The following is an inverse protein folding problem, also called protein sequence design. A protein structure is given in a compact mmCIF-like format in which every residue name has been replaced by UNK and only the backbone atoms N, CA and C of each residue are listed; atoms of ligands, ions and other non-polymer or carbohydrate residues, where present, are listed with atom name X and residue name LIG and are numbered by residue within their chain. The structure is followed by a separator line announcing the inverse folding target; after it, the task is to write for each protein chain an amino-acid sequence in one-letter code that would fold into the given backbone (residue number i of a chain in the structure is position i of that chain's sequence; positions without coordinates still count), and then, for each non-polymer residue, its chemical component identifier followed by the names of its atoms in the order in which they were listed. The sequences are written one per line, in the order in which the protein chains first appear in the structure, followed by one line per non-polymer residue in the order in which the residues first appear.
data_IF_975235974117
#
_entry.id   IF_975235974117
#
_cell.length_a   1.000
_cell.length_b   1.000
_cell.length_c   1.000
_cell.angle_alpha   90.00
_cell.angle_beta   90.00
_cell.angle_gamma   90.00
#
_symmetry.space_group_name_H-M   'P 1'
#
loop_
_entity.id
_entity.type
_entity.pdbx_description
1 polymer ?
#
# COMPACT_ATOMS: atom_id res chain seq x y z
N UNK A 1 4.65 -1.41 -7.48
CA UNK A 1 6.03 -1.79 -7.95
C UNK A 1 6.67 -1.47 -6.51
N UNK A 2 6.75 -0.58 -5.78
CA UNK A 2 7.56 -0.87 -4.37
C UNK A 2 6.71 -1.65 -3.34
N UNK A 3 5.78 -1.71 -3.30
CA UNK A 3 5.17 -2.52 -1.99
C UNK A 3 5.60 -4.47 -2.39
N UNK A 4 5.48 -4.39 -3.56
CA UNK A 4 5.90 -5.47 -4.15
C UNK A 4 7.37 -6.17 -3.77
N UNK A 5 8.30 -4.66 -4.22
CA UNK A 5 9.98 -4.96 -4.19
C UNK A 5 10.48 -5.24 -2.75
N UNK A 6 9.69 -4.37 -1.95
CA UNK A 6 9.76 -4.59 0.03
C UNK A 6 9.09 -5.63 0.38
N UNK A 7 7.83 -5.98 0.00
CA UNK A 7 7.34 -6.82 1.05
C UNK A 7 7.11 -8.02 0.78
N UNK A 8 7.39 -8.35 -1.22
CA UNK A 8 7.18 -9.42 -2.08
C UNK A 8 5.65 -9.56 -2.65
N UNK A 9 5.64 -10.40 -3.68
CA UNK A 9 4.36 -10.42 -4.39
C UNK A 9 3.18 -10.51 -3.53
N UNK A 10 3.21 -12.16 -2.51
CA UNK A 10 2.14 -11.81 -1.25
C UNK A 10 1.78 -10.69 -0.52
N UNK A 11 2.42 -9.40 -0.85
CA UNK A 11 1.53 -7.78 -0.12
C UNK A 11 0.56 -7.59 -0.38
N UNK A 12 0.32 -7.47 -1.92
CA UNK A 12 -0.74 -7.64 -2.98
C UNK A 12 -1.95 -7.92 -1.86
N UNK A 13 -2.04 -9.44 -1.54
CA UNK A 13 -3.09 -10.14 -1.03
C UNK A 13 -3.51 -10.05 0.17
N UNK A 14 -4.82 -9.62 0.48
CA UNK A 14 -5.00 -9.25 2.04
C UNK A 14 -4.53 -10.57 3.05
N UNK A 15 -4.81 -11.63 2.83
CA UNK A 15 -4.94 -12.10 3.77
C UNK A 15 -2.96 -13.00 3.70
N UNK A 16 -2.20 -12.58 4.05
CA UNK A 16 -1.04 -13.84 5.08
C UNK A 16 -0.54 -13.21 6.36
N UNK A 17 -0.92 -13.67 7.16
CA UNK A 17 -1.01 -13.60 8.70
C UNK A 17 0.49 -14.27 8.95
N UNK A 18 1.61 -13.98 8.53
CA UNK A 18 2.94 -15.13 8.70
C UNK A 18 3.86 -15.04 8.05
N UNK A 19 4.37 -14.20 7.35
CA UNK A 19 5.39 -14.43 6.18
C UNK A 19 6.64 -14.46 6.57
N UNK A 20 7.64 -15.20 5.82
CA UNK A 20 9.30 -14.65 6.01
C UNK A 20 9.65 -13.27 6.09
N UNK A 21 10.85 -12.60 7.37
CA UNK A 21 11.02 -10.99 7.05
C UNK A 21 11.36 -10.68 5.83
N UNK A 22 10.26 -9.45 5.66
CA UNK A 22 10.48 -8.80 4.02
C UNK A 22 11.69 -8.43 4.28
N UNK A 23 12.18 -7.81 2.43
CA UNK A 23 12.86 -7.05 2.45
C UNK A 23 13.41 -5.97 2.83
N UNK A 24 11.72 -4.97 3.05
CA UNK A 24 11.75 -3.87 4.31
C UNK A 24 12.54 -4.21 5.69
N UNK A 25 12.03 -4.94 6.17
CA UNK A 25 12.67 -5.40 7.37
C UNK A 25 13.82 -5.82 7.16
N UNK A 26 14.23 -6.45 6.38
CA UNK A 26 16.02 -7.38 6.27
C UNK A 26 17.17 -6.02 6.52
N UNK A 27 16.26 -5.26 5.92
CA UNK A 27 17.29 -3.78 5.06
C UNK A 27 16.90 -2.46 6.20
N UNK A 28 15.71 -2.90 7.24
CA UNK A 28 15.34 -1.53 8.18
C UNK A 28 15.04 -0.25 7.52
N UNK A 29 14.00 -0.69 6.44
CA UNK A 29 13.79 0.71 5.49
C UNK A 29 12.30 0.96 6.01
N UNK A 30 12.47 1.74 6.46
CA UNK A 30 11.07 2.51 7.30
C UNK A 30 10.33 3.38 6.26
N UNK A 31 11.25 3.94 5.55
CA UNK A 31 10.96 5.13 4.58
C UNK A 31 11.29 5.08 3.36
N UNK A 32 10.39 5.61 2.54
CA UNK A 32 10.95 5.38 1.10
C UNK A 32 11.66 6.73 0.95
N UNK A 33 12.99 6.54 0.21
CA UNK A 33 14.03 8.03 -0.38
C UNK A 33 13.44 7.92 -2.03
N UNK A 34 14.34 9.45 -2.27
CA UNK A 34 13.81 9.94 -3.66
C UNK A 34 14.05 8.93 -4.52
N UNK A 35 15.54 8.15 -4.70
CA UNK A 35 15.82 6.72 -5.43
C UNK A 35 14.82 6.07 -5.51
N UNK A 36 14.19 5.39 -4.54
CA UNK A 36 13.27 4.28 -4.94
C UNK A 36 11.91 5.30 -5.24
N UNK A 37 11.69 6.16 -5.51
CA UNK A 37 10.37 6.63 -5.94
C UNK A 37 10.82 6.89 -7.19
N UNK A 38 11.70 7.17 -7.65
CA UNK A 38 12.45 7.50 -8.99
C UNK A 38 12.88 6.07 -9.69
N UNK A 39 13.40 5.37 -9.25
CA UNK A 39 13.06 4.05 -9.67
C UNK A 39 12.23 3.66 -9.83
N UNK A 40 11.29 3.03 -9.09
CA UNK A 40 9.63 2.82 -9.10
C UNK A 40 8.71 3.30 -10.59
N UNK A 41 9.13 4.65 -10.49
CA UNK A 41 8.84 5.23 -11.73
C UNK A 41 9.12 5.02 -13.07
N UNK A 42 10.28 4.95 -13.11
CA UNK A 42 11.17 4.24 -14.33
C UNK A 42 10.83 2.95 -14.63
N UNK A 43 10.62 1.82 -13.49
CA UNK A 43 10.16 0.50 -13.41
C UNK A 43 8.73 0.48 -14.57
N UNK A 44 7.84 1.27 -13.76
CA UNK A 44 6.42 1.74 -14.54
C UNK A 44 6.69 1.81 -15.72
N UNK A 45 7.21 3.36 -15.86
CA UNK A 45 7.60 3.31 -17.25
C UNK A 45 7.85 2.10 -18.58
N UNK A 46 8.46 1.81 -18.15
CA UNK A 46 9.35 0.89 -18.42
C UNK A 46 8.12 -0.67 -18.98
N UNK A 47 7.69 -1.19 -18.13
CA UNK A 47 6.55 -2.08 -17.98
C UNK A 47 5.42 -1.58 -18.49
N UNK A 48 5.06 -0.34 -18.49
CA UNK A 48 4.02 -0.01 -19.73
C UNK A 48 4.83 0.24 -21.36
N UNK A 49 5.57 -0.25 -21.69
CA UNK A 49 6.59 -0.18 -22.74
C UNK A 49 6.58 -1.23 -23.50
N UNK A 50 6.62 -1.40 -24.57
CA UNK A 50 7.21 -2.52 -26.07
C UNK A 50 8.27 -3.17 -25.44
N UNK A 51 9.13 -2.40 -24.79
CA UNK A 51 10.31 -3.39 -24.50
C UNK A 51 10.91 -4.41 -23.41
N UNK A 52 11.51 -5.08 -23.78
CA UNK A 52 11.55 -6.47 -23.13
C UNK A 52 12.76 -6.69 -22.21
N UNK A 53 13.93 -5.71 -22.39
CA UNK A 53 15.11 -5.48 -21.97
C UNK A 53 15.16 -4.02 -21.57
N UNK A 54 16.13 -4.02 -20.46
CA UNK A 54 17.51 -2.46 -20.47
C UNK A 54 18.30 -2.73 -21.03
N UNK A 55 18.36 -1.46 -22.54
CA UNK A 55 19.95 -1.92 -22.30
C UNK A 55 20.99 -1.21 -21.88
N UNK A 56 22.05 -1.22 -21.83
CA UNK A 56 23.51 -0.68 -21.51
C UNK A 56 23.70 0.67 -21.80
N UNK A 57 22.87 1.27 -22.78
CA UNK A 57 22.92 2.56 -23.37
C UNK A 57 21.96 3.24 -22.57
N UNK A 58 20.54 2.62 -21.65
CA UNK A 58 20.00 3.38 -21.27
C UNK A 58 18.55 3.17 -22.14
N UNK A 59 18.61 3.43 -23.26
CA UNK A 59 18.09 3.48 -24.18
C UNK A 59 17.44 2.32 -24.51
N UNK A 60 15.60 2.35 -24.80
CA UNK A 60 14.69 1.28 -25.50
C UNK A 60 14.87 1.10 -26.77
N UNK A 61 14.55 -0.06 -26.74
CA UNK A 61 15.18 -0.96 -27.94
C UNK A 61 13.99 -0.43 -29.18
N UNK A 62 12.58 -0.72 -28.74
CA UNK A 62 11.52 -0.65 -29.04
C UNK A 62 10.88 0.85 -28.84
N UNK A 63 10.94 0.80 -27.99
CA UNK A 63 10.19 2.48 -27.33
C UNK A 63 10.91 3.22 -27.44
N UNK A 64 12.58 3.53 -27.68
CA UNK A 64 13.65 4.65 -28.04
C UNK A 64 13.15 5.35 -26.86
N UNK A 65 12.75 5.18 -25.78
CA UNK A 65 12.48 5.77 -24.69
C UNK A 65 13.65 5.85 -23.24
N UNK A 66 14.37 6.98 -23.33
CA UNK A 66 15.99 6.65 -22.59
C UNK A 66 15.81 6.90 -21.20
N UNK A 67 15.22 5.51 -20.89
CA UNK A 67 15.01 5.59 -19.32
C UNK A 67 16.31 5.63 -18.28
N UNK A 68 17.71 6.29 -18.41
CA UNK A 68 18.80 6.42 -18.24
C UNK A 68 18.61 8.06 -17.85
N UNK A 69 18.33 8.93 -18.15
CA UNK A 69 17.96 10.52 -18.83
C UNK A 69 16.87 10.58 -17.53
N UNK A 70 16.04 9.64 -17.90
CA UNK A 70 14.53 9.97 -17.21
C UNK A 70 14.83 9.39 -15.55
N UNK A 71 15.55 8.39 -14.91
CA UNK A 71 15.89 8.49 -13.85
C UNK A 71 17.07 9.42 -13.37
N UNK A 72 17.73 10.00 -14.19
CA UNK A 72 18.55 11.24 -13.77
C UNK A 72 17.74 12.35 -13.06
N UNK A 73 16.70 12.85 -14.26
CA UNK A 73 15.80 14.16 -13.98
C UNK A 73 14.75 13.71 -13.24
N UNK A 74 14.11 12.98 -12.98
CA UNK A 74 13.49 12.48 -11.60
C UNK A 74 14.13 12.92 -10.56
N UNK A 75 15.25 11.74 -10.16
CA UNK A 75 16.02 11.68 -9.34
C UNK A 75 16.71 13.22 -9.07
N UNK A 76 16.87 14.08 -9.70
CA UNK A 76 17.12 15.47 -9.77
C UNK A 76 15.70 16.17 -8.81
N UNK A 77 14.76 16.17 -9.64
CA UNK A 77 13.51 16.99 -9.65
C UNK A 77 13.10 16.45 -7.79
N UNK A 78 13.42 15.46 -7.52
CA UNK A 78 12.94 14.58 -6.06
C UNK A 78 13.90 15.42 -5.13
N UNK A 79 15.23 15.24 -5.52
CA UNK A 79 16.55 16.20 -4.45
C UNK A 79 15.95 17.32 -4.56
N UNK A 80 16.15 18.12 -5.72
CA UNK A 80 16.12 19.83 -5.24
C UNK A 80 14.35 20.36 -4.53
N UNK A 81 13.44 19.38 -5.19
CA UNK A 81 11.70 19.68 -4.46
C UNK A 81 11.38 18.99 -3.27
N UNK A 82 12.51 18.20 -2.08
CA UNK A 82 12.19 16.86 -1.71
C UNK A 82 11.39 17.90 -0.54
N UNK A 83 12.05 18.86 -0.12
CA UNK A 83 11.37 19.15 1.23
C UNK A 83 9.89 20.44 0.98
N UNK A 84 9.07 20.71 -0.27
CA UNK A 84 8.41 21.29 -0.94
C UNK A 84 7.58 20.40 0.20
N UNK A 85 6.56 21.34 0.81
CA UNK A 85 5.01 20.73 1.03
C UNK A 85 4.51 19.63 0.42
N UNK A 86 4.18 20.35 -1.10
CA UNK A 86 3.12 19.02 -2.25
C UNK A 86 4.23 17.76 -2.03
N UNK A 87 5.64 17.82 -2.02
CA UNK A 87 6.47 16.13 -2.41
C UNK A 87 6.30 15.83 -1.05
N UNK A 88 5.84 15.97 0.26
CA UNK A 88 6.39 15.62 1.03
C UNK A 88 4.78 15.29 1.74
N UNK A 89 3.81 15.52 1.05
CA UNK A 89 2.39 15.01 1.14
C UNK A 89 2.72 13.92 0.29
N UNK A 90 2.88 13.93 -1.09
CA UNK A 90 2.96 12.84 -1.73
C UNK A 90 3.64 11.46 -1.39
N UNK A 91 5.04 11.74 -0.66
CA UNK A 91 6.04 10.91 0.09
C UNK A 91 5.08 10.56 1.54
N UNK A 92 4.45 11.07 2.19
CA UNK A 92 3.59 10.42 3.20
C UNK A 92 2.57 9.41 2.54
N UNK A 93 1.62 9.57 1.71
CA UNK A 93 0.97 9.05 1.22
C UNK A 93 1.53 7.59 0.62
N UNK A 94 2.53 7.56 -0.43
CA UNK A 94 3.38 6.51 -0.89
C UNK A 94 3.71 5.94 0.65
N UNK A 95 4.71 6.29 1.64
CA UNK A 95 5.02 5.85 2.97
C UNK A 95 3.78 5.29 3.62
N UNK A 96 2.65 5.65 3.88
CA UNK A 96 1.36 5.19 4.46
C UNK A 96 1.17 3.56 3.16
N UNK A 97 0.99 4.10 2.03
CA UNK A 97 0.35 2.47 1.37
C UNK A 97 1.48 1.60 1.36
N UNK A 98 2.71 1.88 1.73
CA UNK A 98 3.86 0.84 1.32
C UNK A 98 3.56 0.25 2.89
N UNK A 99 4.24 0.93 4.34
CA UNK A 99 4.39 0.37 5.29
C UNK A 99 3.71 0.22 6.29
N UNK A 100 2.23 1.30 6.13
CA UNK A 100 1.46 0.61 6.95
C UNK A 100 0.72 -1.01 6.50
N UNK A 101 0.39 -1.69 7.55
CA UNK A 101 0.11 -3.08 7.91
C UNK A 101 -1.50 -2.26 7.02
N UNK A 102 -1.72 -2.97 6.24
CA UNK A 102 -3.22 -3.05 5.93
C UNK A 102 -4.12 -3.73 7.50
N UNK A 103 -4.05 -2.89 8.27
CA UNK A 103 -5.50 -3.05 8.62
C UNK A 103 -6.24 -2.01 7.86
N UNK A 104 -7.07 -2.83 7.02
CA UNK A 104 -8.24 -2.20 7.04
C UNK A 104 -9.23 -1.84 8.34
N UNK A 105 -8.70 -0.96 8.94
CA UNK A 105 -9.59 0.12 9.27
C UNK A 105 -10.75 0.39 8.29
N UNK A 106 -11.54 -0.03 8.00
CA UNK A 106 -12.69 0.37 7.75
C UNK A 106 -12.62 1.65 8.53
N UNK A 107 -12.38 3.08 8.29
CA UNK A 107 -12.78 4.35 8.00
C UNK A 107 -14.56 4.02 8.13
N UNK A 108 -15.05 4.01 9.49
CA UNK A 108 -16.39 4.16 9.37
C UNK A 108 -17.09 5.58 9.29
N UNK A 109 -16.76 5.64 7.67
CA UNK A 109 -17.93 6.25 7.34
C UNK A 109 -19.36 5.32 7.60
N UNK A 110 -19.55 6.17 8.69
CA UNK A 110 -21.14 5.43 8.85
C UNK A 110 -21.97 4.24 8.26
N UNK A 111 -21.45 2.76 9.15
CA UNK A 111 -22.49 1.43 9.16
C UNK A 111 -22.35 1.75 10.29
N UNK A 112 -23.56 1.63 11.04
CA UNK A 112 -23.61 1.96 12.82
C UNK A 112 -24.34 0.24 12.70
N UNK A 113 -23.18 -0.23 13.32
CA UNK A 113 -23.16 -1.87 13.38
C UNK A 113 -24.43 -2.47 14.74
N UNK A 114 -25.61 -1.99 14.16
CA UNK A 114 -26.52 -2.16 14.57
C UNK A 114 -27.05 -4.11 15.71
N UNK A 115 -25.96 -4.83 15.10
CA UNK A 115 -25.71 -6.43 15.76
C UNK A 115 -26.06 -6.05 16.95
N UNK A 116 -25.42 -5.37 17.61
CA UNK A 116 -25.28 -5.39 19.18
C UNK A 116 -26.74 -4.86 19.89
N UNK A 117 -27.51 -3.95 19.21
CA UNK A 117 -29.12 -3.71 19.36
C UNK A 117 -29.59 -5.02 19.02
N UNK A 118 -29.79 -5.63 17.56
CA UNK A 118 -30.34 -6.77 17.46
C UNK A 118 -30.24 -8.06 18.53
N UNK A 119 -28.84 -8.44 18.82
CA UNK A 119 -28.93 -9.29 19.91
C UNK A 119 -29.44 -8.79 21.10
N UNK A 120 -29.14 -7.81 21.75
CA UNK A 120 -29.65 -7.25 22.82
C UNK A 120 -31.12 -7.37 23.04
N UNK A 121 -31.98 -6.88 22.09
CA UNK A 121 -33.51 -7.08 21.65
C UNK A 121 -34.10 -8.53 21.53
N UNK A 122 -33.23 -9.47 20.68
CA UNK A 122 -33.67 -10.99 20.50
C UNK A 122 -33.37 -11.33 21.88
N UNK A 123 -32.72 -10.97 22.97
CA UNK A 123 -32.57 -11.53 24.32
C UNK A 123 -33.57 -10.70 25.31
N UNK A 124 -33.61 -9.42 25.02
CA UNK A 124 -34.48 -8.80 25.60
C UNK A 124 -36.33 -10.11 25.36
N UNK A 125 -36.66 -10.20 24.17
CA UNK A 125 -37.37 -11.04 23.84
C UNK A 125 -37.87 -12.30 24.16
N UNK A 126 -36.09 -13.22 24.43
CA UNK A 126 -36.47 -14.38 25.03
C UNK A 126 -36.36 -14.55 26.27
N UNK A 127 -36.68 -13.39 27.23
CA UNK A 127 -37.13 -13.52 28.49
C UNK A 127 -38.16 -13.19 29.25
N UNK A 128 -39.18 -13.52 28.44
CA UNK A 128 -40.95 -13.53 28.53
C UNK A 128 -41.34 -14.70 28.42
N UNK A 129 -40.64 -15.97 28.51
CA UNK A 129 -41.18 -17.39 28.83
C UNK A 129 -40.76 -18.12 29.51
N UNK A 130 -40.57 -17.84 30.86
CA UNK A 130 -40.88 -18.34 31.87
C UNK A 130 -41.47 -17.88 33.71
N UNK A 131 -41.95 -17.64 33.34
CA UNK A 131 -43.54 -17.02 34.15
C UNK A 131 -44.85 -17.43 34.03
N UNK A 132 -45.10 -18.50 34.46
CA UNK A 132 -46.33 -18.78 34.96
C UNK A 132 -46.46 -20.12 34.78
N UNK A 133 -46.77 -21.33 36.08
CA UNK A 133 -47.81 -22.13 36.52
C UNK A 133 -47.30 -21.80 38.30
N UNK A 134 -48.29 -21.18 39.40
CA UNK A 134 -48.56 -21.15 40.54
C UNK A 134 -48.83 -22.54 40.57
N UNK A 135 -49.01 -22.81 41.35
CA UNK A 135 -49.65 -23.72 42.49
C UNK A 135 -50.04 -25.33 42.82
#
# INVERSE_FOLDING_TARGET
ILKVALHGVTSLHQETTGGLKTNAQKWNFKHVTPGCITWATVISIFLLSPDTEFQKSGLGKSSNINYKDLFFHYKKLLLTKWDSHHIQIIVQNINQDIFSSTKFSTSAVGQEDHSSKIIHAMNALNMDTDSKSDD
#
